data_IF_371485090920
#
_entry.id   IF_371485090920
#
_cell.length_a   1.000
_cell.length_b   1.000
_cell.length_c   1.000
_cell.angle_alpha   90.00
_cell.angle_beta   90.00
_cell.angle_gamma   90.00
#
_symmetry.space_group_name_H-M   'P 1'
#
loop_
_entity.id
_entity.type
_entity.pdbx_description
1 polymer ?
#
# COMPACT_ATOMS: atom_id res chain seq x y z
N UNK A 1 -14.16 -2.69 9.08
CA UNK A 1 -13.41 -1.80 8.67
C UNK A 1 -12.31 -0.32 9.45
N UNK A 2 -11.52 0.11 8.94
CA UNK A 2 -10.47 0.73 9.88
C UNK A 2 -11.33 2.49 9.87
N UNK A 3 -11.15 2.86 10.67
CA UNK A 3 -11.54 4.43 11.37
C UNK A 3 -11.50 5.45 11.29
N UNK A 4 -9.70 5.19 11.06
CA UNK A 4 -8.80 6.25 10.80
C UNK A 4 -7.74 5.88 9.85
N UNK A 5 -6.85 6.87 9.81
CA UNK A 5 -5.61 6.20 8.38
C UNK A 5 -4.80 5.93 9.16
N UNK A 6 -4.61 6.11 10.79
CA UNK A 6 -3.43 5.61 11.23
C UNK A 6 -3.78 3.62 10.96
N UNK A 7 -4.75 3.45 11.29
CA UNK A 7 -5.09 2.13 11.52
C UNK A 7 -4.86 1.36 9.95
N UNK A 8 -5.32 2.12 8.99
CA UNK A 8 -4.57 1.59 7.69
C UNK A 8 -3.19 1.48 7.34
N UNK A 9 -2.24 2.77 8.00
CA UNK A 9 -0.84 2.17 8.27
C UNK A 9 -0.26 1.41 8.93
N UNK A 10 -0.71 1.28 9.99
CA UNK A 10 -0.63 -0.35 10.88
C UNK A 10 -0.62 -1.46 10.17
N UNK A 11 -1.96 -1.48 9.61
CA UNK A 11 -1.82 -2.45 8.56
C UNK A 11 -0.96 -2.76 7.48
N UNK A 12 -0.07 -2.15 6.84
CA UNK A 12 0.31 -1.90 6.11
C UNK A 12 1.96 -2.33 6.58
N UNK A 13 2.00 -2.44 7.58
CA UNK A 13 3.45 -2.28 8.56
C UNK A 13 4.01 -3.64 8.12
N UNK A 14 5.42 -3.51 8.24
CA UNK A 14 6.23 -4.34 7.94
C UNK A 14 5.88 -5.23 6.22
N UNK A 15 5.22 -4.67 5.56
CA UNK A 15 5.17 -4.69 3.93
C UNK A 15 5.43 -3.82 3.50
N UNK A 16 5.89 -2.02 3.78
CA UNK A 16 5.30 -0.66 3.23
C UNK A 16 6.52 -0.30 4.16
N UNK A 17 7.45 1.25 3.37
CA UNK A 17 7.62 1.66 4.90
C UNK A 17 7.55 3.19 3.55
N UNK A 18 6.86 4.13 4.06
CA UNK A 18 6.52 5.70 3.63
C UNK A 18 7.99 6.41 3.65
N UNK A 19 8.16 7.17 2.48
CA UNK A 19 9.61 7.86 2.96
C UNK A 19 8.91 8.97 3.22
N UNK A 20 7.40 9.31 2.71
CA UNK A 20 6.58 10.59 2.54
C UNK A 20 4.86 10.24 2.47
N UNK A 21 3.95 10.75 2.12
CA UNK A 21 3.26 11.05 2.03
C UNK A 21 2.29 10.60 0.58
N UNK A 22 3.58 10.66 -0.48
CA UNK A 22 3.17 10.22 -2.01
C UNK A 22 3.74 9.12 -2.37
N UNK A 23 5.04 8.89 -1.83
CA UNK A 23 5.71 8.12 -1.72
C UNK A 23 6.25 6.64 -1.20
N UNK A 24 6.48 5.60 -1.10
CA UNK A 24 6.49 4.13 -0.65
C UNK A 24 7.65 3.77 -1.28
N UNK A 25 8.12 2.42 0.00
CA UNK A 25 9.28 0.96 -0.65
C UNK A 25 8.21 0.25 0.23
N UNK A 26 8.31 -1.38 -1.36
CA UNK A 26 7.50 -2.21 -0.81
C UNK A 26 8.72 -3.24 -0.52
N UNK A 27 8.70 -3.73 0.99
CA UNK A 27 9.68 -4.29 1.55
C UNK A 27 9.29 -5.38 1.30
N UNK A 28 8.23 -6.30 1.22
CA UNK A 28 7.63 -7.62 1.25
C UNK A 28 6.88 -7.63 0.10
N UNK A 29 6.99 -7.99 -1.33
CA UNK A 29 5.85 -8.19 -2.54
C UNK A 29 5.41 -9.26 -1.98
N UNK A 30 5.33 -9.98 -1.17
CA UNK A 30 4.34 -11.18 -1.02
C UNK A 30 3.61 -10.91 -0.17
N UNK A 31 3.71 -10.39 1.07
CA UNK A 31 2.91 -10.01 2.00
C UNK A 31 1.70 -9.16 1.46
N UNK A 32 2.25 -8.22 0.63
CA UNK A 32 1.23 -7.08 -0.82
C UNK A 32 0.18 -7.98 -0.88
N UNK A 33 1.15 -8.78 -1.82
CA UNK A 33 -0.17 -9.80 -2.97
C UNK A 33 -1.21 -10.99 -2.10
N UNK A 34 -0.74 -11.70 -0.49
CA UNK A 34 -1.39 -12.03 -0.12
C UNK A 34 -2.66 -11.85 0.48
N UNK A 35 -2.78 -10.65 1.17
CA UNK A 35 -3.44 -10.01 2.14
C UNK A 35 -3.80 -8.44 2.18
N UNK A 36 -2.90 -7.67 2.00
CA UNK A 36 -2.65 -6.71 1.95
C UNK A 36 -3.31 -5.88 0.63
N UNK A 37 -3.24 -6.20 -0.33
CA UNK A 37 -3.93 -5.89 -1.70
C UNK A 37 -5.48 -5.68 -1.60
N UNK A 38 -6.13 -6.76 -1.04
CA UNK A 38 -7.13 -7.50 -0.92
C UNK A 38 -8.17 -6.23 0.35
N UNK A 39 -7.14 -6.11 1.58
CA UNK A 39 -7.74 -5.76 2.41
C UNK A 39 -8.06 -3.93 1.99
N UNK A 40 -7.13 -3.73 1.16
CA UNK A 40 -6.71 -2.06 0.85
C UNK A 40 -7.94 -2.00 -0.20
N UNK A 41 -8.46 -3.06 -0.99
CA UNK A 41 -9.31 -2.66 -2.10
C UNK A 41 -10.88 -2.70 -1.48
N UNK A 42 -10.73 -3.73 -0.43
CA UNK A 42 -12.14 -3.75 0.41
C UNK A 42 -12.33 -2.53 0.92
N UNK A 43 -11.28 -1.51 1.87
CA UNK A 43 -11.53 -0.17 2.40
C UNK A 43 -11.76 0.64 1.73
N UNK A 44 -11.14 0.50 0.62
CA UNK A 44 -11.09 1.69 -0.54
C UNK A 44 -12.56 1.68 -1.47
N UNK A 45 -13.48 0.10 -1.31
CA UNK A 45 -15.17 0.37 -1.90
C UNK A 45 -16.04 0.65 -0.30
N UNK A 46 -15.76 -0.26 0.41
CA UNK A 46 -16.55 -0.38 1.16
C UNK A 46 -16.58 0.60 2.71
N UNK A 47 -15.30 1.40 2.63
CA UNK A 47 -15.29 2.12 4.04
C UNK A 47 -16.10 3.45 4.25
N UNK A 48 -16.79 3.98 4.85
CA UNK A 48 -17.59 4.95 5.11
C UNK A 48 -16.48 5.85 5.48
N UNK A 49 -15.77 6.21 5.77
CA UNK A 49 -14.63 7.12 6.22
C UNK A 49 -14.03 6.95 5.04
N UNK A 50 -14.68 8.85 4.16
CA UNK A 50 -13.74 9.57 3.07
C UNK A 50 -12.50 9.42 2.73
N UNK A 51 -11.83 9.83 4.15
CA UNK A 51 -10.35 10.06 4.38
C UNK A 51 -9.80 8.52 3.87
N UNK A 52 -10.12 7.65 4.61
CA UNK A 52 -10.10 6.04 4.80
C UNK A 52 -10.03 5.80 3.12
N UNK A 53 -10.91 6.14 2.28
CA UNK A 53 -11.13 5.32 1.24
C UNK A 53 -10.60 5.71 0.15
N UNK A 54 -9.70 7.14 0.49
CA UNK A 54 -9.08 7.85 -0.78
C UNK A 54 -7.56 7.22 -0.53
N UNK A 55 -6.90 7.18 0.79
CA UNK A 55 -5.89 7.02 1.31
C UNK A 55 -5.50 5.58 0.96
N UNK A 56 -6.96 4.43 1.02
CA UNK A 56 -6.46 3.00 0.33
C UNK A 56 -6.59 2.96 -1.04
N UNK A 57 -7.27 3.77 -1.96
CA UNK A 57 -7.04 3.87 -2.95
C UNK A 57 -5.23 4.24 -3.64
N UNK A 58 -4.94 5.77 -3.16
CA UNK A 58 -3.94 5.92 -3.01
C UNK A 58 -2.78 5.33 -2.97
N UNK A 59 -2.77 4.15 -1.73
CA UNK A 59 -1.85 3.03 -1.54
C UNK A 59 -2.28 2.50 -2.71
N UNK A 60 -2.82 1.91 -3.27
CA UNK A 60 -2.76 0.78 -4.41
C UNK A 60 -2.44 1.39 -5.22
N UNK A 61 -2.74 2.77 -6.01
CA UNK A 61 -1.17 3.25 -7.18
C UNK A 61 -0.22 3.45 -6.80
N UNK A 62 -0.26 3.73 -5.15
CA UNK A 62 1.71 3.61 -5.31
C UNK A 62 2.42 2.12 -5.17
N UNK A 63 1.68 1.42 -4.55
CA UNK A 63 2.23 -0.17 -4.60
C UNK A 63 2.46 -0.73 -6.01
N UNK A 64 1.27 -0.43 -6.81
CA UNK A 64 1.69 -0.54 -8.21
C UNK A 64 2.58 0.28 -9.52
N UNK A 65 2.84 1.46 -8.57
CA UNK A 65 3.56 2.16 -9.17
C UNK A 65 5.52 1.75 -8.63
N UNK A 66 5.26 1.70 -7.24
CA UNK A 66 6.62 0.77 -7.10
C UNK A 66 7.12 -0.73 -7.47
N UNK A 67 5.81 -1.03 -7.77
CA UNK A 67 6.35 -2.93 -8.70
C UNK A 67 6.32 -2.78 -9.78
N UNK A 68 5.95 -1.56 -10.05
CA UNK A 68 6.23 -1.19 -11.83
C UNK A 68 7.22 -0.82 -12.32
N UNK A 69 7.61 0.11 -11.60
CA UNK A 69 9.39 0.57 -11.08
C UNK A 69 10.42 -0.45 -10.84
N UNK A 70 10.71 -1.48 -11.71
CA UNK A 70 12.03 -2.04 -12.05
C UNK A 70 12.71 -0.86 -12.43
N UNK A 71 13.51 -0.36 -12.00
CA UNK A 71 14.90 0.08 -12.58
C UNK A 71 15.76 -1.11 -12.84
N UNK A 72 15.91 -1.65 -14.26
CA UNK A 72 16.69 -3.18 -13.96
C UNK A 72 18.02 -3.57 -13.97
N UNK A 73 18.31 -1.96 -13.41
CA UNK A 73 20.08 -2.03 -12.93
C UNK A 73 20.64 -2.92 -12.23
N UNK A 74 19.79 -3.60 -10.97
CA UNK A 74 20.37 -4.18 -9.51
C UNK A 74 19.24 -5.15 -9.70
N UNK A 75 19.36 -6.10 -10.68
CA UNK A 75 19.82 -7.94 -10.21
C UNK A 75 21.23 -8.17 -10.88
N UNK A 76 22.13 -8.57 -9.45
CA UNK A 76 22.90 -9.68 -9.60
C UNK A 76 23.37 -10.49 -10.87
N UNK A 77 24.44 -10.40 -11.93
CA UNK A 77 25.77 -11.36 -11.88
C UNK A 77 25.95 -11.00 -13.38
#
# INVERSE_FOLDING_TARGET
>A
MLTNVYELRKMTEGALTFLDDQRITVNNPNKIRESIIDSLVYESVFNQNAEVKEKARSLIHQIANSLSARPASIQEL
#
